data_IF_223614881146
#
_entry.id   IF_223614881146
#
_cell.length_a   1.000
_cell.length_b   1.000
_cell.length_c   1.000
_cell.angle_alpha   90.00
_cell.angle_beta   90.00
_cell.angle_gamma   90.00
#
_symmetry.space_group_name_H-M   'P 1'
#
loop_
_entity.id
_entity.type
_entity.pdbx_description
1 polymer ?
#
# COMPACT_ATOMS: atom_id res chain seq x y z
N UNK A 1 -0.53 16.44 -44.00
CA UNK A 1 -0.20 15.19 -43.19
C UNK A 1 -0.11 15.19 -42.13
N UNK A 2 -1.03 15.90 -41.09
CA UNK A 2 -1.46 16.20 -39.83
C UNK A 2 -1.17 15.04 -38.80
N UNK A 3 -0.09 14.79 -38.39
CA UNK A 3 0.01 13.97 -37.22
C UNK A 3 -0.72 13.66 -36.11
N UNK A 4 -2.19 13.46 -36.00
CA UNK A 4 -2.68 13.58 -34.84
C UNK A 4 -1.45 13.11 -33.55
N UNK A 5 -1.81 13.85 -32.19
CA UNK A 5 -0.96 13.66 -31.13
C UNK A 5 -1.90 12.53 -30.19
N UNK A 6 -1.69 11.33 -30.30
CA UNK A 6 -1.99 10.02 -29.65
C UNK A 6 -1.97 10.68 -28.00
N UNK A 7 -3.34 11.01 -28.20
CA UNK A 7 -3.78 11.11 -26.26
C UNK A 7 -3.24 9.83 -25.75
N UNK A 8 -2.66 10.71 -24.39
CA UNK A 8 -1.85 9.77 -23.98
C UNK A 8 -2.97 9.15 -22.94
N UNK A 9 -3.61 7.96 -22.78
CA UNK A 9 -4.91 7.98 -21.38
C UNK A 9 -3.35 7.95 -20.11
N UNK A 10 -4.36 8.73 -19.35
CA UNK A 10 -3.52 8.50 -18.27
C UNK A 10 -3.37 7.03 -17.78
N UNK A 11 -2.40 6.64 -17.63
CA UNK A 11 -1.85 4.97 -16.80
C UNK A 11 -2.96 4.75 -15.31
N UNK A 12 -3.44 3.65 -15.72
CA UNK A 12 -4.35 3.44 -14.30
C UNK A 12 -3.32 3.19 -12.86
N UNK A 13 -2.92 4.29 -12.35
CA UNK A 13 -2.85 4.60 -11.04
C UNK A 13 -2.84 3.52 -9.92
N UNK A 14 -1.63 2.61 -9.11
CA UNK A 14 -1.76 1.68 -9.31
C UNK A 14 -2.32 2.62 -7.21
N UNK A 15 -2.92 1.44 -6.63
CA UNK A 15 -3.58 2.13 -5.71
C UNK A 15 -2.75 1.89 -4.15
N UNK A 16 -2.79 2.96 -3.14
CA UNK A 16 -2.14 3.35 -2.45
C UNK A 16 -2.29 1.89 -1.62
N UNK A 17 -1.32 1.67 -0.54
CA UNK A 17 -1.71 0.63 0.76
C UNK A 17 -2.24 0.84 1.81
N UNK A 18 -2.29 2.27 2.27
CA UNK A 18 -3.34 3.43 2.77
C UNK A 18 -5.19 3.27 2.22
N UNK A 19 -5.14 3.02 1.36
CA UNK A 19 -6.05 2.83 0.42
C UNK A 19 -6.75 1.69 0.29
N UNK A 20 -6.11 0.78 -0.16
CA UNK A 20 -6.08 -1.07 0.01
C UNK A 20 -6.96 -1.20 1.58
N UNK A 21 -6.06 -0.79 2.85
CA UNK A 21 -6.51 -1.04 4.00
C UNK A 21 -7.80 0.14 4.17
N UNK A 22 -8.10 1.06 3.67
CA UNK A 22 -9.31 1.65 4.01
C UNK A 22 -10.22 1.14 3.22
N UNK A 23 -10.54 1.11 2.01
CA UNK A 23 -11.38 0.00 1.05
C UNK A 23 -11.68 -0.97 1.96
N UNK A 24 -10.79 -1.86 2.12
CA UNK A 24 -11.21 -2.97 2.95
C UNK A 24 -11.72 -3.13 4.63
N UNK A 25 -11.32 -1.49 4.91
CA UNK A 25 -12.29 -1.56 6.62
C UNK A 25 -11.10 -2.04 7.22
N UNK A 26 -9.98 -2.75 6.94
CA UNK A 26 -8.87 -3.27 7.68
C UNK A 26 -9.01 -2.55 9.43
N UNK A 27 -9.34 -3.04 10.24
CA UNK A 27 -8.73 -2.23 11.71
C UNK A 27 -7.42 -2.47 12.03
N UNK A 28 -6.80 -1.39 12.28
CA UNK A 28 -5.15 -1.50 12.89
C UNK A 28 -4.93 -2.60 13.34
N UNK A 29 -5.74 -3.06 14.37
CA UNK A 29 -5.30 -4.71 15.96
C UNK A 29 -5.57 -5.64 15.02
N UNK A 30 -6.30 -5.72 13.90
CA UNK A 30 -6.81 -7.25 13.08
C UNK A 30 -5.52 -7.12 12.15
N UNK A 31 -5.36 -5.96 11.28
CA UNK A 31 -3.92 -6.08 10.34
C UNK A 31 -2.62 -6.65 11.51
N UNK A 32 -1.93 -6.07 12.62
CA UNK A 32 -1.21 -5.91 13.38
C UNK A 32 -1.02 -7.45 13.69
N UNK A 33 -2.22 -7.87 14.32
CA UNK A 33 -1.92 -9.37 14.39
C UNK A 33 -1.88 -10.38 13.34
N UNK A 34 -2.15 -10.15 12.01
CA UNK A 34 -2.46 -10.72 10.76
C UNK A 34 -1.09 -10.91 10.44
N UNK A 35 -0.25 -9.44 10.21
CA UNK A 35 1.10 -9.07 9.65
C UNK A 35 2.42 -9.18 10.40
N UNK A 36 1.72 -9.27 12.05
CA UNK A 36 2.99 -9.12 12.69
C UNK A 36 3.79 -8.00 13.16
N UNK A 37 3.38 -7.42 12.70
CA UNK A 37 3.84 -6.14 12.67
C UNK A 37 3.25 -5.50 14.46
N UNK A 38 3.90 -4.06 14.75
CA UNK A 38 3.77 -3.48 16.09
C UNK A 38 2.16 -2.76 16.02
N UNK A 39 1.47 -2.71 16.92
CA UNK A 39 0.07 -1.87 16.57
C UNK A 39 0.40 -0.60 16.18
N UNK A 40 1.19 -0.17 16.80
CA UNK A 40 1.99 1.42 16.33
C UNK A 40 2.01 1.39 14.71
N UNK A 41 2.92 0.84 14.31
CA UNK A 41 3.00 0.49 12.59
C UNK A 41 1.82 0.33 11.93
N UNK A 42 0.76 -0.63 12.44
CA UNK A 42 0.05 -1.04 11.77
C UNK A 42 -1.52 0.61 11.58
N UNK A 43 -1.13 1.19 12.58
CA UNK A 43 -1.76 2.45 12.73
C UNK A 43 -1.22 3.68 12.46
N UNK A 44 0.02 3.29 12.12
CA UNK A 44 0.83 4.36 11.18
C UNK A 44 0.10 4.42 9.39
N UNK A 45 0.38 2.77 9.53
CA UNK A 45 -0.13 2.84 7.60
C UNK A 45 -1.38 2.77 7.27
N UNK A 46 -2.07 2.78 8.34
CA UNK A 46 -4.15 3.42 7.81
C UNK A 46 -3.47 4.85 7.85
N UNK A 47 -3.31 5.56 8.67
CA UNK A 47 -3.02 7.26 8.37
C UNK A 47 -2.46 7.41 7.43
N UNK A 48 -1.59 6.84 6.41
CA UNK A 48 -0.45 7.15 5.58
C UNK A 48 0.67 7.52 5.96
N UNK A 49 1.32 7.58 7.15
CA UNK A 49 2.69 7.64 7.56
C UNK A 49 3.20 6.63 6.46
N UNK A 50 4.61 7.45 5.89
CA UNK A 50 5.44 6.76 5.06
C UNK A 50 6.14 5.17 5.97
N UNK A 51 6.69 4.49 5.04
CA UNK A 51 7.01 2.93 5.61
C UNK A 51 8.14 2.08 5.05
N UNK A 52 8.83 1.28 5.38
CA UNK A 52 9.43 0.26 4.60
C UNK A 52 9.02 -0.85 3.54
N UNK A 53 9.71 -0.85 2.30
CA UNK A 53 9.23 -2.33 2.06
C UNK A 53 9.04 -3.44 2.34
N UNK A 54 9.57 -4.31 3.55
CA UNK A 54 9.36 -5.17 4.52
C UNK A 54 8.30 -4.75 5.15
N UNK A 55 8.18 -3.88 5.67
CA UNK A 55 6.65 -3.07 6.37
C UNK A 55 5.42 -3.37 5.83
N UNK A 56 5.46 -2.98 4.32
CA UNK A 56 4.39 -2.46 3.92
C UNK A 56 4.08 -4.44 3.04
N UNK A 57 5.32 -5.19 2.95
CA UNK A 57 4.91 -6.52 2.54
C UNK A 57 4.01 -7.04 3.54
N UNK A 58 4.66 -7.10 4.95
CA UNK A 58 4.00 -7.90 5.91
C UNK A 58 2.71 -7.78 5.74
N UNK A 59 2.30 -5.98 5.62
CA UNK A 59 1.03 -5.50 5.76
C UNK A 59 0.42 -6.08 4.73
N UNK A 60 0.50 -6.27 3.63
CA UNK A 60 0.44 -6.94 2.48
C UNK A 60 -0.32 -8.16 2.44
N UNK A 61 0.59 -8.94 3.18
CA UNK A 61 0.44 -10.37 3.21
C UNK A 61 -0.59 -10.58 4.66
N UNK A 62 -0.68 -9.42 5.79
CA UNK A 62 -1.70 -9.25 6.36
C UNK A 62 -3.39 -9.33 5.89
N UNK A 63 -2.98 -8.14 4.90
CA UNK A 63 -4.60 -7.82 3.96
C UNK A 63 -4.58 -8.93 3.47
N UNK A 64 -4.28 -9.97 2.80
CA UNK A 64 -4.54 -11.10 1.98
C UNK A 64 -4.56 -11.98 2.73
N UNK A 65 -4.20 -12.62 3.54
CA UNK A 65 -5.30 -13.32 4.19
C UNK A 65 -6.51 -12.67 5.41
N UNK A 66 -6.61 -11.78 5.34
CA UNK A 66 -7.90 -11.41 6.30
C UNK A 66 -8.94 -10.94 5.23
N UNK A 67 -8.28 -10.67 3.67
CA UNK A 67 -9.90 -10.78 2.79
C UNK A 67 -9.62 -11.58 1.54
N UNK A 68 -8.77 -12.81 1.61
CA UNK A 68 -8.78 -13.60 0.45
C UNK A 68 -7.96 -12.74 -0.62
N UNK A 69 -7.46 -11.59 -0.52
CA UNK A 69 -7.11 -11.25 -2.07
C UNK A 69 -5.42 -11.48 -2.20
N UNK A 70 -4.62 -11.18 -3.24
CA UNK A 70 -3.69 -11.66 -3.82
C UNK A 70 -2.52 -10.29 -4.40
N UNK A 71 -2.64 -8.99 -3.58
CA UNK A 71 -1.81 -8.05 -3.86
C UNK A 71 -0.33 -8.38 -3.51
N UNK A 72 0.17 -8.07 -4.45
CA UNK A 72 2.00 -7.63 -4.25
C UNK A 72 2.31 -6.24 -4.49
N UNK A 73 3.54 -6.15 -3.91
CA UNK A 73 4.24 -5.08 -3.83
C UNK A 73 4.15 -4.20 -5.00
N UNK A 74 4.11 -5.29 -6.41
CA UNK A 74 4.09 -4.16 -7.46
C UNK A 74 2.77 -3.97 -8.07
N UNK A 75 1.55 -4.30 -7.32
CA UNK A 75 0.32 -3.88 -7.51
C UNK A 75 -0.63 -2.88 -6.50
N UNK A 76 0.59 -1.82 -6.01
CA UNK A 76 0.42 -0.83 -5.03
C UNK A 76 1.50 0.42 -5.10
N UNK A 77 1.05 1.41 -4.84
CA UNK A 77 2.14 2.26 -4.79
C UNK A 77 2.01 2.50 -3.26
N UNK A 78 3.84 2.86 -2.55
CA UNK A 78 4.00 2.68 -1.14
C UNK A 78 5.00 4.07 -0.94
N UNK A 79 4.80 4.98 -0.11
CA UNK A 79 5.19 5.88 0.52
C UNK A 79 6.55 5.39 1.26
N UNK A 80 7.25 5.62 0.40
CA UNK A 80 8.51 4.50 1.10
C UNK A 80 9.18 5.66 2.02
N UNK A 81 9.63 5.67 3.32
CA UNK A 81 10.56 6.55 4.08
C UNK A 81 12.06 6.78 3.07
N UNK A 82 12.34 7.44 1.99
CA UNK A 82 13.66 7.80 2.21
C UNK A 82 14.28 8.38 3.59
N UNK A 83 14.95 7.51 3.89
CA UNK A 83 16.52 7.98 4.65
C UNK A 83 16.67 9.17 3.61
N UNK A 84 16.68 10.59 4.26
CA UNK A 84 17.10 11.88 4.01
C UNK A 84 19.15 11.04 4.56
N UNK A 85 19.56 10.84 3.27
CA UNK A 85 21.03 10.77 3.12
C UNK A 85 21.52 12.07 4.06
N UNK A 86 21.92 11.91 5.20
CA UNK A 86 22.63 13.16 6.10
C UNK A 86 24.08 13.30 5.10
#
# INVERSE_FOLDING_TARGET
METSPLLRLPQPRKPSLRFLLLQYQVQPETLARQSGLPLLTAVALTIGYGTTEDVALAALNGLNMLRGTRYTLEDIEIDLYRRQQG
#
